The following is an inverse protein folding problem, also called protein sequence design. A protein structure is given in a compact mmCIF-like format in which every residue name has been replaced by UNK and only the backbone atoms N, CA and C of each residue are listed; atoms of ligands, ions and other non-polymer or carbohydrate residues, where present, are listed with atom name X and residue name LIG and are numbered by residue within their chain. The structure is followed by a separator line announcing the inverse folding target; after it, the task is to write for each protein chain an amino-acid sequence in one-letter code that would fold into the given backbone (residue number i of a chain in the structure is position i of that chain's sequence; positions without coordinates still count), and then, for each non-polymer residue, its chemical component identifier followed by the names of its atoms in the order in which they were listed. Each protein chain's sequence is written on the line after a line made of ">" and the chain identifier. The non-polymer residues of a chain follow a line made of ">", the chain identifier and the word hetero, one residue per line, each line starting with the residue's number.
data_IF_482933781685
#
_entry.id   IF_482933781685
#
_cell.length_a   1.000
_cell.length_b   1.000
_cell.length_c   1.000
_cell.angle_alpha   90.00
_cell.angle_beta   90.00
_cell.angle_gamma   90.00
#
_symmetry.space_group_name_H-M   'P 1'
#
loop_
_entity.id
_entity.type
_entity.pdbx_description
1 polymer ?
#
# COMPACT_ATOMS: atom_id res chain seq x y z
N UNK A 1 -12.68 -12.87 0.90
CA UNK A 1 -12.43 -12.31 -0.70
C UNK A 1 -11.52 -11.62 -0.39
N UNK A 2 -10.22 -11.87 -1.37
CA UNK A 2 -8.87 -11.08 -1.52
C UNK A 2 -8.64 -9.78 -1.50
N UNK A 3 -8.30 -9.34 -0.80
CA UNK A 3 -7.44 -7.75 -0.82
C UNK A 3 -6.97 -7.02 -2.15
N UNK A 4 -7.86 -5.85 -2.45
CA UNK A 4 -7.29 -5.61 -3.54
C UNK A 4 -5.51 -4.65 -3.78
N UNK A 5 -5.98 -4.21 -2.42
CA UNK A 5 -4.62 -3.12 -2.13
C UNK A 5 -3.44 -4.08 -0.72
N UNK A 6 -2.49 -3.85 -1.73
CA UNK A 6 -1.30 -4.65 -0.68
C UNK A 6 -0.15 -3.30 -0.37
N UNK A 7 -0.07 -2.75 1.24
CA UNK A 7 0.98 -1.82 1.09
C UNK A 7 2.08 -2.77 2.03
N UNK A 8 3.27 -2.56 1.02
CA UNK A 8 4.38 -3.03 1.51
C UNK A 8 5.48 -1.74 2.54
N UNK A 9 5.26 -1.73 3.53
CA UNK A 9 6.25 -0.72 4.59
C UNK A 9 7.44 -1.50 5.40
N UNK A 10 7.48 -0.75 6.72
CA UNK A 10 8.05 -1.21 7.54
C UNK A 10 7.93 -0.51 9.03
N UNK A 11 7.91 -0.92 10.12
CA UNK A 11 7.76 -0.34 11.40
C UNK A 11 8.84 1.11 11.71
N UNK A 12 8.09 2.29 12.53
CA UNK A 12 8.63 3.22 12.33
C UNK A 12 8.95 4.21 11.25
N UNK A 13 8.56 4.01 10.02
CA UNK A 13 8.89 4.27 8.98
C UNK A 13 7.41 5.74 8.94
N UNK A 14 7.71 7.03 8.80
CA UNK A 14 6.38 8.11 9.02
C UNK A 14 5.55 8.29 7.31
N UNK A 15 6.30 7.70 6.61
CA UNK A 15 5.74 7.83 5.20
C UNK A 15 5.01 6.37 4.85
N UNK A 16 5.29 5.49 5.59
CA UNK A 16 4.15 4.01 5.74
C UNK A 16 2.91 4.64 6.47
N UNK A 17 3.20 5.13 7.60
CA UNK A 17 2.28 5.51 8.62
C UNK A 17 1.12 5.90 7.86
N UNK A 18 1.55 7.68 7.37
CA UNK A 18 0.79 8.24 5.94
C UNK A 18 -0.09 7.58 4.86
N UNK A 19 0.72 6.70 4.09
CA UNK A 19 0.06 5.49 3.30
C UNK A 19 -0.61 4.76 3.91
N UNK A 20 -0.89 4.11 4.75
CA UNK A 20 -1.68 3.77 5.99
C UNK A 20 -2.75 4.65 6.14
N UNK A 21 -2.77 5.97 6.38
CA UNK A 21 -3.98 5.95 6.79
C UNK A 21 -4.91 6.68 5.30
N UNK A 22 -4.29 6.77 4.46
CA UNK A 22 -4.66 7.23 3.18
C UNK A 22 -5.37 6.07 2.44
N UNK A 23 -4.72 5.15 2.38
CA UNK A 23 -5.48 3.92 2.80
C UNK A 23 -6.76 3.18 3.10
N UNK A 24 -6.41 3.29 4.19
CA UNK A 24 -7.35 2.71 4.79
C UNK A 24 -8.87 3.45 4.46
N UNK A 25 -8.65 5.02 4.34
CA UNK A 25 -9.61 5.92 4.58
C UNK A 25 -10.36 5.54 3.27
N UNK A 26 -9.57 5.45 1.92
CA UNK A 26 -10.14 5.47 0.60
C UNK A 26 -10.95 3.92 0.61
N UNK A 27 -10.24 2.89 0.94
CA UNK A 27 -10.74 1.65 1.24
C UNK A 27 -12.20 1.54 2.07
N UNK A 28 -12.12 2.28 3.06
CA UNK A 28 -13.25 2.24 4.00
C UNK A 28 -14.51 2.90 3.24
N UNK A 29 -14.16 3.78 2.47
CA UNK A 29 -14.92 4.89 1.55
C UNK A 29 -15.74 3.81 0.41
N UNK A 30 -14.55 2.93 0.11
CA UNK A 30 -15.28 1.89 -0.93
C UNK A 30 -15.92 1.08 -0.86
N UNK A 31 -15.46 0.51 0.69
CA UNK A 31 -15.95 -1.03 0.88
C UNK A 31 -14.83 -2.42 0.23
N UNK A 32 -13.83 -1.85 -0.28
CA UNK A 32 -12.52 -2.38 -0.15
C UNK A 32 -11.60 -3.27 0.74
N UNK A 33 -10.99 -4.32 0.73
CA UNK A 33 -10.27 -4.44 1.70
C UNK A 33 -8.57 -4.56 1.22
N UNK A 34 -7.79 -4.29 2.35
CA UNK A 34 -6.73 -3.85 2.04
C UNK A 34 -5.45 -4.92 3.29
N UNK A 35 -4.57 -4.87 2.85
CA UNK A 35 -3.45 -5.58 4.07
C UNK A 35 -2.06 -4.96 3.91
N UNK A 36 -1.15 -5.03 5.18
CA UNK A 36 -0.22 -4.52 4.91
C UNK A 36 1.10 -5.69 5.01
N UNK A 37 1.73 -5.66 4.83
CA UNK A 37 3.10 -6.92 5.31
C UNK A 37 4.29 -6.14 5.18
N UNK A 38 4.53 -6.23 6.12
CA UNK A 38 6.35 -5.87 6.36
C UNK A 38 7.52 -6.36 5.57
N UNK A 39 8.20 -5.58 5.05
CA UNK A 39 9.52 -5.98 4.43
C UNK A 39 10.92 -6.48 5.11
N UNK A 40 10.78 -6.34 6.51
CA UNK A 40 11.55 -7.02 7.37
C UNK A 40 10.85 -8.20 7.32
N UNK A 41 10.07 -8.70 7.33
CA UNK A 41 9.49 -10.40 7.50
C UNK A 41 10.18 -11.09 6.44
N UNK A 42 10.58 -11.04 4.91
CA UNK A 42 11.09 -11.27 3.97
C UNK A 42 12.07 -10.77 3.41
N UNK A 43 13.72 -11.76 3.46
CA UNK A 43 14.71 -10.60 2.92
C UNK A 43 14.61 -10.04 1.35
N UNK A 44 13.87 -10.82 0.04
CA UNK A 44 13.35 -10.94 -0.74
C UNK A 44 12.90 -9.44 -0.86
N UNK A 45 12.04 -9.17 -0.18
CA UNK A 45 11.04 -8.10 0.23
C UNK A 45 11.79 -7.03 0.63
N UNK A 46 12.78 -6.79 1.62
CA UNK A 46 13.53 -5.81 1.96
C UNK A 46 14.47 -5.93 0.48
N UNK A 47 15.42 -6.32 0.11
CA UNK A 47 16.22 -6.30 -1.15
C UNK A 47 15.46 -5.56 -2.38
N UNK A 48 14.08 -5.85 -2.25
CA UNK A 48 13.23 -5.35 -3.52
C UNK A 48 12.68 -4.06 -3.55
N UNK A 49 12.46 -3.25 -2.04
CA UNK A 49 11.53 -2.61 -1.85
C UNK A 49 12.35 -1.67 -0.48
N UNK A 50 13.68 -1.80 -0.24
CA UNK A 50 14.15 -1.45 0.84
C UNK A 50 14.10 0.14 0.88
N UNK A 51 14.27 0.81 -0.66
CA UNK A 51 14.66 2.31 -0.77
C UNK A 51 13.05 2.73 -1.54
N UNK A 52 12.07 2.11 -1.47
CA UNK A 52 10.85 2.62 -2.23
C UNK A 52 9.85 2.24 -1.35
N UNK A 53 9.91 2.09 0.01
CA UNK A 53 8.92 2.10 0.86
C UNK A 53 8.38 3.56 1.24
N UNK A 54 7.18 3.60 1.19
CA UNK A 54 6.27 2.82 1.52
C UNK A 54 5.91 1.94 -0.17
N UNK A 55 5.22 0.99 -0.30
CA UNK A 55 5.03 0.38 -1.65
C UNK A 55 3.11 0.01 -2.09
N UNK A 56 2.89 0.25 -2.72
CA UNK A 56 1.33 0.14 -2.77
C UNK A 56 1.17 -0.09 -4.21
N UNK A 57 0.61 -1.57 -3.95
CA UNK A 57 -0.50 -2.49 -5.25
C UNK A 57 -1.79 -2.71 -5.27
N UNK A 58 -1.89 -2.78 -6.18
CA UNK A 58 -3.62 -2.65 -6.84
C UNK A 58 -3.65 -3.38 -7.64
N UNK A 59 -4.49 -4.61 -7.25
CA UNK A 59 -4.80 -5.91 -8.10
C UNK A 59 -3.73 -6.32 -8.94
N UNK A 60 -2.70 -6.70 -7.45
CA UNK A 60 -1.18 -7.32 -7.84
C UNK A 60 -0.25 -6.33 -8.73
N UNK A 61 -0.54 -5.36 -9.68
CA UNK A 61 0.79 -4.16 -10.09
C UNK A 61 0.78 -3.05 -9.09
N UNK A 62 2.32 -2.79 -8.76
CA UNK A 62 2.62 -1.55 -7.98
C UNK A 62 2.01 -0.33 -9.03
N UNK A 63 1.43 0.39 -8.23
CA UNK A 63 0.14 1.50 -8.11
C UNK A 63 1.39 2.74 -7.78
N UNK A 64 1.86 2.82 -6.49
CA UNK A 64 2.59 4.11 -6.19
C UNK A 64 3.91 3.60 -4.91
N UNK A 65 4.99 4.62 -5.12
CA UNK A 65 5.52 4.23 -4.11
C UNK A 65 5.98 5.92 -3.22
N UNK A 66 6.54 5.69 -2.29
CA UNK A 66 6.94 6.41 -1.38
C UNK A 66 5.25 7.24 -0.51
N UNK A 67 4.58 8.07 -1.68
CA UNK A 67 3.54 8.61 -0.88
C UNK A 67 2.12 8.31 -1.94
N UNK A 68 0.94 8.01 -1.20
CA UNK A 68 -0.09 7.92 -1.66
C UNK A 68 -1.36 8.47 -1.85
N UNK A 69 -1.81 9.17 -3.84
CA UNK A 69 -2.50 10.13 -4.01
C UNK A 69 -3.88 9.42 -3.60
N UNK A 70 -4.63 9.82 -2.98
CA UNK A 70 -6.26 9.08 -2.29
C UNK A 70 -7.16 9.36 -4.03
N UNK A 71 -6.63 10.22 -4.67
CA UNK A 71 -7.75 10.41 -5.98
C UNK A 71 -7.26 9.46 -6.60
N UNK A 72 -5.67 8.70 -6.79
CA UNK A 72 -5.50 8.27 -7.93
C UNK A 72 -5.80 6.82 -7.43
N UNK A 73 -5.23 6.22 -5.87
CA UNK A 73 -6.13 5.25 -5.55
C UNK A 73 -7.55 5.06 -6.04
N UNK A 74 -7.95 6.08 -5.61
CA UNK A 74 -9.92 5.70 -6.07
C UNK A 74 -10.02 5.32 -7.06
N UNK A 75 -9.17 6.04 -8.19
CA UNK A 75 -9.66 5.98 -9.86
C UNK A 75 -9.25 4.61 -10.19
N UNK A 76 -8.19 4.12 -9.55
CA UNK A 76 -7.43 2.57 -9.69
C UNK A 76 -8.53 1.53 -8.82
N UNK A 77 -9.30 1.78 -8.24
CA UNK A 77 -10.22 0.92 -7.10
C UNK A 77 -11.64 1.19 -7.96
N UNK A 78 -11.87 2.06 -8.68
CA UNK A 78 -12.80 1.81 -9.17
C UNK A 78 -13.50 0.76 -10.63
N UNK A 79 -14.84 0.50 -10.79
CA UNK A 79 -14.56 -0.11 -11.79
C UNK A 79 -14.96 0.45 -12.84
#
# INVERSE_FOLDING_TARGET
>A
MSARVTLYGRPGCHLCDDARAVIAAVCAELGEEWVEVSIDDDPALADKFAHEIPVTFVDGKQHDFWRVSPERLRRALRP
#
